data_IF_214597563269
#
_entry.id   IF_214597563269
#
_cell.length_a   1.000
_cell.length_b   1.000
_cell.length_c   1.000
_cell.angle_alpha   90.00
_cell.angle_beta   90.00
_cell.angle_gamma   90.00
#
_symmetry.space_group_name_H-M   'P 1'
#
loop_
_entity.id
_entity.type
_entity.pdbx_description
1 polymer ?
#
# COMPACT_ATOMS: atom_id res chain seq x y z
N UNK A 1 17.31 8.11 0.28
CA UNK A 1 16.30 7.02 0.29
C UNK A 1 15.31 7.39 -0.52
N UNK A 2 14.69 6.93 -1.34
CA UNK A 2 13.59 7.39 -2.15
C UNK A 2 11.87 6.72 -1.89
N UNK A 3 11.22 7.72 -1.74
CA UNK A 3 9.92 6.78 -1.29
C UNK A 3 8.69 6.99 -2.53
N UNK A 4 8.41 6.44 -3.02
CA UNK A 4 7.15 6.12 -4.05
C UNK A 4 6.16 4.56 -4.48
N UNK A 5 5.50 4.91 -5.25
CA UNK A 5 5.13 4.09 -5.77
C UNK A 5 5.89 2.74 -6.81
N UNK A 6 5.98 1.31 -5.95
CA UNK A 6 7.35 0.60 -6.61
C UNK A 6 6.86 -0.03 -8.07
N UNK A 7 5.57 0.61 -8.99
CA UNK A 7 6.08 0.49 -10.05
C UNK A 7 6.28 1.09 -10.67
N UNK A 8 6.30 2.60 -10.53
CA UNK A 8 6.94 3.54 -11.09
C UNK A 8 8.65 4.03 -10.74
N UNK A 9 8.88 3.20 -9.82
CA UNK A 9 10.65 2.98 -9.15
C UNK A 9 11.06 1.94 -10.20
N UNK A 10 10.34 0.41 -10.52
CA UNK A 10 10.72 -0.63 -11.16
C UNK A 10 10.92 -0.18 -12.63
N UNK A 11 10.32 1.09 -13.37
CA UNK A 11 10.09 1.42 -14.23
C UNK A 11 11.62 2.03 -14.28
N UNK A 12 12.20 2.92 -13.33
CA UNK A 12 13.06 3.94 -13.44
C UNK A 12 14.32 3.11 -13.18
N UNK A 13 14.55 2.02 -12.66
CA UNK A 13 15.41 1.02 -12.15
C UNK A 13 15.99 0.22 -14.03
N UNK A 14 14.72 -0.07 -14.75
CA UNK A 14 14.87 -0.60 -16.06
C UNK A 14 15.39 0.46 -16.42
N UNK A 15 15.29 1.83 -16.57
CA UNK A 15 15.73 2.55 -17.32
C UNK A 15 17.36 3.45 -17.03
N UNK A 16 17.78 2.75 -16.08
CA UNK A 16 19.13 2.84 -15.83
C UNK A 16 19.35 3.68 -14.45
N UNK A 17 17.91 4.04 -13.32
CA UNK A 17 17.99 4.91 -12.38
C UNK A 17 19.63 4.65 -11.56
N UNK A 18 20.09 5.34 -10.62
CA UNK A 18 20.95 4.69 -9.64
C UNK A 18 20.86 4.32 -8.95
N UNK A 19 19.86 3.08 -8.02
CA UNK A 19 19.41 2.98 -7.17
C UNK A 19 20.31 1.39 -6.78
N UNK A 20 20.66 1.11 -5.62
CA UNK A 20 21.37 0.02 -5.40
C UNK A 20 20.66 -0.80 -4.82
N UNK A 21 19.65 -0.38 -3.96
CA UNK A 21 18.53 -1.42 -3.39
C UNK A 21 17.39 -0.69 -3.41
N UNK A 22 16.35 -1.81 -4.01
CA UNK A 22 14.89 -1.76 -4.19
C UNK A 22 13.91 -2.34 -3.39
N UNK A 23 12.97 -2.29 -2.76
CA UNK A 23 12.07 -2.56 -1.68
C UNK A 23 10.69 -2.54 -2.66
N UNK A 24 10.44 -3.07 -3.02
CA UNK A 24 8.85 -3.12 -4.01
C UNK A 24 7.76 -3.78 -2.88
N UNK A 25 6.18 -3.20 -3.02
CA UNK A 25 5.22 -3.92 -2.14
C UNK A 25 4.89 -5.36 -3.21
N UNK A 26 5.10 -5.39 -4.20
CA UNK A 26 4.66 -6.23 -5.20
C UNK A 26 5.90 -7.47 -5.65
N UNK A 27 5.98 -8.38 -5.32
CA UNK A 27 7.01 -9.34 -5.92
C UNK A 27 7.01 -9.60 -7.46
N UNK A 28 6.36 -9.28 -8.30
CA UNK A 28 6.30 -9.69 -9.82
C UNK A 28 6.99 -8.06 -10.15
N UNK A 29 7.45 -7.37 -9.90
CA UNK A 29 8.51 -5.94 -10.04
C UNK A 29 9.57 -6.38 -10.12
N UNK A 30 9.93 -7.14 -8.62
CA UNK A 30 10.99 -7.50 -8.38
C UNK A 30 11.97 -8.48 -9.94
N UNK A 31 10.98 -9.63 -9.80
CA UNK A 31 10.99 -10.77 -10.51
C UNK A 31 11.02 -10.41 -12.08
N UNK A 32 10.60 -9.33 -12.50
CA UNK A 32 10.61 -8.82 -13.84
C UNK A 32 12.17 -8.17 -14.04
N UNK A 33 12.31 -7.44 -13.05
CA UNK A 33 13.70 -6.72 -13.20
C UNK A 33 15.01 -7.82 -13.49
N UNK A 34 14.73 -8.70 -12.72
CA UNK A 34 15.58 -9.97 -12.65
C UNK A 34 15.48 -10.82 -14.11
N UNK A 35 14.42 -10.88 -14.17
CA UNK A 35 14.50 -11.19 -15.90
C UNK A 35 14.92 -10.42 -16.72
N UNK A 36 14.86 -9.09 -16.66
CA UNK A 36 15.43 -8.52 -17.78
C UNK A 36 16.73 -7.94 -17.33
N UNK A 37 17.24 -8.37 -16.34
CA UNK A 37 18.96 -8.43 -16.18
C UNK A 37 19.27 -7.25 -15.61
N UNK A 38 18.65 -6.51 -14.58
CA UNK A 38 18.48 -5.19 -13.87
C UNK A 38 19.43 -5.60 -12.24
N UNK A 39 18.69 -6.86 -12.05
CA UNK A 39 19.23 -7.12 -10.48
C UNK A 39 20.56 -8.28 -10.13
N UNK A 40 20.72 -8.25 -9.46
CA UNK A 40 22.11 -9.38 -9.44
C UNK A 40 21.10 -10.96 -8.83
N UNK A 41 20.06 -10.95 -8.41
CA UNK A 41 19.69 -12.11 -8.17
C UNK A 41 17.70 -11.95 -8.12
N UNK A 42 16.61 -12.84 -8.20
CA UNK A 42 15.47 -12.64 -7.28
C UNK A 42 14.96 -11.68 -6.62
N UNK A 43 16.13 -11.45 -5.32
CA UNK A 43 16.01 -11.24 -4.08
C UNK A 43 15.09 -12.21 -2.84
N UNK A 44 14.79 -11.37 -2.53
CA UNK A 44 13.65 -12.09 -1.14
C UNK A 44 12.44 -11.73 -0.81
N UNK A 45 11.48 -12.16 -0.33
CA UNK A 45 10.28 -11.89 0.56
C UNK A 45 10.41 -10.97 1.63
N UNK A 46 10.45 -9.93 1.88
CA UNK A 46 11.05 -8.93 3.54
C UNK A 46 9.83 -9.26 4.30
N UNK A 47 8.75 -9.14 3.37
CA UNK A 47 7.11 -8.61 4.52
C UNK A 47 6.07 -9.24 3.33
N UNK A 48 4.87 -9.34 4.01
CA UNK A 48 3.76 -9.04 3.44
C UNK A 48 3.09 -8.28 4.27
N UNK A 49 2.32 -7.31 3.13
CA UNK A 49 1.34 -6.61 3.42
C UNK A 49 -0.20 -6.59 4.02
N UNK A 50 -0.97 -5.72 4.65
CA UNK A 50 -2.01 -5.87 4.64
C UNK A 50 -2.80 -4.28 4.14
N UNK A 51 -3.95 -4.84 3.53
CA UNK A 51 -4.83 -3.62 3.69
C UNK A 51 -5.84 -3.24 4.72
N UNK A 52 -6.28 -2.24 4.78
CA UNK A 52 -7.33 -1.07 5.96
C UNK A 52 -7.98 -0.09 5.00
N UNK A 53 -9.05 -0.27 5.72
CA UNK A 53 -10.01 1.05 5.68
C UNK A 53 -9.30 1.62 6.61
N UNK A 54 -9.04 3.00 6.47
CA UNK A 54 -8.58 3.70 7.27
C UNK A 54 -9.41 5.41 6.99
N UNK A 55 -9.58 6.21 8.30
CA UNK A 55 -10.11 7.37 7.98
C UNK A 55 -9.95 8.13 9.16
N UNK A 56 -10.15 9.58 9.28
CA UNK A 56 -9.60 10.61 10.41
C UNK A 56 -10.41 10.01 11.71
N UNK A 57 -10.23 10.37 13.02
CA UNK A 57 -10.24 9.63 14.47
C UNK A 57 -11.79 10.65 14.45
N UNK A 58 -12.85 10.00 14.79
CA UNK A 58 -13.87 10.97 14.85
C UNK A 58 -14.77 11.38 13.81
N UNK A 59 -14.52 11.06 12.42
CA UNK A 59 -14.93 11.22 11.06
C UNK A 59 -16.82 10.49 10.89
N UNK A 60 -16.62 9.53 11.52
CA UNK A 60 -18.02 8.93 11.82
C UNK A 60 -17.33 7.46 12.72
N UNK A 61 -18.84 6.80 12.38
CA UNK A 61 -18.81 5.26 12.86
C UNK A 61 -17.60 4.40 12.40
N UNK A 62 -16.22 3.58 13.01
CA UNK A 62 -15.45 2.78 12.28
C UNK A 62 -16.28 1.65 11.88
N UNK A 63 -16.12 1.48 10.33
CA UNK A 63 -16.75 0.34 9.95
C UNK A 63 -16.43 -0.85 10.87
N UNK A 64 -17.13 -2.30 11.18
CA UNK A 64 -16.79 -3.44 11.94
C UNK A 64 -16.14 -4.22 10.86
N UNK A 65 -15.23 -5.13 11.51
CA UNK A 65 -14.90 -6.86 10.79
C UNK A 65 -15.97 -7.44 9.95
N UNK A 66 -17.18 -7.28 10.33
CA UNK A 66 -18.30 -7.78 9.70
C UNK A 66 -18.23 -6.73 8.28
N UNK A 67 -18.33 -5.77 7.89
CA UNK A 67 -18.68 -4.79 7.32
C UNK A 67 -17.72 -4.12 7.17
N UNK A 68 -16.21 -4.35 6.96
CA UNK A 68 -15.25 -3.41 6.22
C UNK A 68 -15.17 -2.10 5.49
N UNK A 69 -16.12 -2.91 4.47
CA UNK A 69 -16.35 -1.08 3.37
C UNK A 69 -17.66 -0.46 3.60
N UNK A 70 -18.21 -0.45 4.67
CA UNK A 70 -19.31 0.44 5.24
C UNK A 70 -19.15 1.98 5.43
N UNK A 71 -17.80 2.51 5.40
CA UNK A 71 -17.05 3.72 5.28
C UNK A 71 -17.41 3.77 3.56
N UNK A 72 -17.36 3.04 2.94
CA UNK A 72 -17.60 3.05 1.25
C UNK A 72 -18.80 3.25 1.06
N UNK A 73 -19.73 2.77 2.08
CA UNK A 73 -21.51 2.47 1.68
C UNK A 73 -21.71 3.97 1.92
N UNK A 74 -21.32 4.29 2.99
CA UNK A 74 -21.68 5.66 3.83
C UNK A 74 -21.40 6.93 2.55
N UNK A 75 -20.45 6.75 2.09
CA UNK A 75 -19.67 7.87 0.88
C UNK A 75 -20.79 7.50 -0.13
N UNK A 76 -21.38 6.62 -0.57
CA UNK A 76 -22.22 6.60 -1.64
C UNK A 76 -23.14 6.88 -1.48
N UNK A 77 -23.75 6.70 -0.45
CA UNK A 77 -25.14 7.50 -0.22
C UNK A 77 -25.13 8.78 0.37
N UNK A 78 -24.21 8.98 0.61
CA UNK A 78 -23.96 10.53 1.05
C UNK A 78 -23.99 11.27 -0.57
N UNK A 79 -23.50 10.69 -1.74
CA UNK A 79 -23.10 11.14 -2.69
C UNK A 79 -24.58 11.09 -3.46
N UNK A 80 -25.74 10.34 -3.29
CA UNK A 80 -27.20 10.35 -3.67
C UNK A 80 -27.94 11.21 -2.54
N UNK A 81 -27.34 12.10 -1.34
CA UNK A 81 -28.05 12.48 -1.01
C UNK A 81 -27.51 14.27 -1.65
N UNK A 82 -26.37 14.60 -2.26
CA UNK A 82 -26.42 15.52 -2.71
C UNK A 82 -24.78 15.99 -1.93
N UNK A 83 -24.17 14.98 -0.89
CA UNK A 83 -22.90 15.16 -0.46
C UNK A 83 -21.63 14.63 -1.09
N UNK A 84 -20.93 15.09 -1.61
CA UNK A 84 -19.57 14.85 -2.04
C UNK A 84 -18.19 14.11 -1.01
N UNK A 85 -18.47 13.06 -0.93
CA UNK A 85 -17.50 12.48 0.62
C UNK A 85 -16.22 11.55 -0.59
N UNK A 86 -14.93 11.91 -0.52
CA UNK A 86 -14.15 11.00 -1.39
C UNK A 86 -13.57 10.08 -1.07
N UNK A 87 -13.56 9.37 -1.58
CA UNK A 87 -12.71 7.31 -1.05
C UNK A 87 -10.88 7.56 -1.68
N UNK A 88 -10.21 7.66 -1.00
CA UNK A 88 -8.84 7.87 -1.35
C UNK A 88 -8.40 6.29 -1.51
N UNK A 89 -7.78 5.62 -2.82
CA UNK A 89 -6.98 5.46 -2.87
C UNK A 89 -5.79 4.98 -3.47
N UNK A 90 -4.61 4.66 -3.52
CA UNK A 90 -3.32 4.31 -4.23
C UNK A 90 -3.51 4.37 -5.82
N UNK A 91 -3.33 5.36 -6.77
CA UNK A 91 -3.45 4.41 -8.14
C UNK A 91 -2.96 3.13 -8.67
N UNK A 92 -3.80 2.27 -9.31
CA UNK A 92 -3.81 0.69 -9.46
C UNK A 92 -2.63 0.97 -10.67
N UNK A 93 -2.57 1.85 -11.43
CA UNK A 93 -1.57 1.59 -12.48
C UNK A 93 -0.22 1.50 -12.16
N UNK A 94 0.04 1.47 -11.29
CA UNK A 94 1.34 1.36 -10.42
C UNK A 94 1.62 1.50 -8.94
N UNK A 95 0.88 1.28 -8.69
CA UNK A 95 1.02 1.05 -6.98
C UNK A 95 0.42 -0.02 -6.67
N UNK A 96 0.77 -0.95 -5.80
CA UNK A 96 0.43 -2.05 -5.84
C UNK A 96 -0.69 -2.57 -4.49
N UNK A 97 -0.58 -1.69 -3.39
CA UNK A 97 -1.72 -1.20 -2.92
C UNK A 97 -2.68 -0.62 -3.32
N UNK A 98 -3.34 -0.24 -4.66
CA UNK A 98 -4.15 0.79 -5.50
C UNK A 98 -4.52 -0.31 -6.16
N UNK A 99 -3.93 -1.44 -6.62
CA UNK A 99 -4.28 -2.84 -7.09
C UNK A 99 -5.23 -3.35 -6.46
N UNK A 100 -5.03 -3.86 -4.83
CA UNK A 100 -5.10 -4.49 -4.04
C UNK A 100 -6.48 -3.56 -3.72
N UNK A 101 -6.80 -2.46 -3.35
CA UNK A 101 -7.78 -1.70 -3.43
C UNK A 101 -9.00 -1.75 -4.07
N UNK A 102 -8.75 -1.67 -5.25
CA UNK A 102 -9.59 -2.30 -6.89
C UNK A 102 -10.03 -3.64 -6.80
N UNK A 103 -8.75 -4.52 -6.40
CA UNK A 103 -9.52 -5.70 -6.36
C UNK A 103 -10.67 -6.00 -4.91
N UNK A 104 -10.35 -5.20 -4.12
CA UNK A 104 -11.09 -5.37 -3.00
C UNK A 104 -12.23 -4.47 -3.11
N UNK A 105 -12.91 -3.55 -3.73
CA UNK A 105 -14.27 -3.14 -4.22
C UNK A 105 -14.40 -3.92 -5.75
N UNK A 106 -13.52 -4.53 -6.02
CA UNK A 106 -14.25 -5.09 -7.32
C UNK A 106 -14.84 -6.49 -6.66
N UNK A 107 -14.37 -7.17 -5.88
CA UNK A 107 -15.33 -8.22 -4.80
C UNK A 107 -16.33 -7.84 -4.69
N UNK A 108 -16.56 -6.63 -4.03
CA UNK A 108 -18.08 -5.99 -3.01
C UNK A 108 -18.79 -5.66 -4.22
N UNK A 109 -18.40 -5.50 -5.44
CA UNK A 109 -19.07 -4.94 -6.71
C UNK A 109 -19.05 -3.33 -6.48
N UNK A 110 -18.82 -3.12 -5.50
CA UNK A 110 -17.98 -1.15 -5.07
C UNK A 110 -17.34 -0.39 -6.23
N UNK A 111 -16.32 -1.35 -7.43
CA UNK A 111 -15.65 -0.34 -7.79
C UNK A 111 -16.22 0.60 -8.81
N UNK A 112 -17.13 0.10 -10.04
CA UNK A 112 -18.20 0.66 -11.00
C UNK A 112 -18.87 1.45 -10.36
N UNK A 113 -19.46 1.42 -8.94
CA UNK A 113 -20.42 2.73 -7.82
C UNK A 113 -19.47 4.00 -7.56
N UNK A 114 -18.24 3.55 -7.53
CA UNK A 114 -17.70 4.47 -6.77
C UNK A 114 -16.86 5.04 -7.40
N UNK A 115 -16.77 5.10 -8.76
CA UNK A 115 -16.00 5.55 -9.49
C UNK A 115 -16.04 7.39 -9.98
N UNK A 116 -17.09 8.20 -8.92
CA UNK A 116 -17.07 9.64 -9.15
C UNK A 116 -16.69 10.07 -8.29
N UNK A 117 -16.22 9.05 -7.03
CA UNK A 117 -16.00 9.57 -5.60
C UNK A 117 -14.33 9.13 -5.19
N UNK A 118 -14.13 8.18 -6.34
CA UNK A 118 -12.47 7.92 -6.17
C UNK A 118 -11.36 9.12 -5.96
N UNK A 119 -10.75 9.24 -5.00
CA UNK A 119 -9.63 10.24 -5.21
C UNK A 119 -8.50 9.49 -5.01
N UNK A 120 -7.65 9.55 -6.25
CA UNK A 120 -6.29 9.15 -6.88
C UNK A 120 -5.11 9.36 -6.02
N UNK A 121 -4.59 8.92 -5.37
CA UNK A 121 -2.66 9.00 -4.84
C UNK A 121 -1.60 8.65 -5.52
N UNK A 122 -0.78 9.00 -5.75
CA UNK A 122 0.63 8.40 -6.71
C UNK A 122 1.07 7.38 -5.50
N UNK A 123 0.95 6.88 -4.81
CA UNK A 123 1.07 6.03 -3.79
C UNK A 123 0.49 5.93 -2.93
N UNK A 124 0.80 4.88 -2.30
CA UNK A 124 -0.13 4.58 -0.65
C UNK A 124 0.18 5.57 0.45
N UNK A 125 1.23 5.79 0.37
CA UNK A 125 1.58 7.19 1.57
C UNK A 125 0.86 8.59 1.21
N UNK A 126 0.44 9.03 -0.13
CA UNK A 126 -0.39 9.82 -0.70
C UNK A 126 -1.63 9.44 -0.53
N UNK A 127 -1.94 8.52 -0.95
CA UNK A 127 -3.51 7.87 -0.92
C UNK A 127 -3.90 8.00 1.26
N UNK A 128 -2.75 7.42 1.74
CA UNK A 128 -2.95 7.95 3.12
C UNK A 128 -3.13 8.91 3.78
N UNK A 129 -2.77 10.20 3.23
CA UNK A 129 -2.77 11.40 3.15
C UNK A 129 -4.50 12.07 3.32
N UNK A 130 -4.85 11.69 1.85
CA UNK A 130 -6.12 12.07 1.11
C UNK A 130 -7.09 11.49 1.98
N UNK A 131 -6.87 10.13 2.76
CA UNK A 131 -7.96 9.67 3.67
C UNK A 131 -8.29 10.00 4.82
N UNK A 132 -7.59 11.04 5.72
CA UNK A 132 -6.81 11.84 6.08
C UNK A 132 -7.47 13.11 6.18
N UNK A 133 -7.87 13.52 5.17
CA UNK A 133 -7.97 15.14 4.60
C UNK A 133 -10.17 14.94 4.94
N UNK A 134 -10.00 16.72 4.89
CA UNK A 134 -11.68 17.09 5.23
C UNK A 134 -13.10 16.32 4.21
N UNK A 135 -12.35 16.58 3.08
CA UNK A 135 -12.74 16.17 2.02
C UNK A 135 -13.51 14.41 1.79
N UNK A 136 -12.19 13.63 2.27
CA UNK A 136 -12.73 12.46 2.40
C UNK A 136 -13.11 12.04 3.28
N UNK A 137 -13.96 10.54 3.14
CA UNK A 137 -14.81 9.54 3.82
C UNK A 137 -13.81 8.50 4.92
N UNK A 138 -12.77 8.54 3.87
CA UNK A 138 -11.57 7.39 4.42
C UNK A 138 -10.80 6.90 2.69
N UNK A 139 -9.51 5.88 3.29
CA UNK A 139 -9.43 5.02 2.05
C UNK A 139 -9.02 3.91 2.49
N UNK A 140 -8.90 3.09 1.16
CA UNK A 140 -8.05 1.56 1.34
C UNK A 140 -6.60 2.37 1.11
N UNK A 141 -6.08 1.70 2.08
CA UNK A 141 -4.71 2.11 2.24
C UNK A 141 -3.64 0.93 2.62
N UNK A 142 -2.42 0.98 2.86
CA UNK A 142 -1.07 0.23 3.84
C UNK A 142 -1.75 0.18 5.16
N UNK A 143 -2.05 -1.47 5.68
CA UNK A 143 -2.15 -1.01 7.40
C UNK A 143 -0.31 -0.59 8.27
N UNK A 144 0.24 -0.59 7.82
CA UNK A 144 1.96 -0.19 8.45
C UNK A 144 1.27 1.34 8.26
N UNK A 145 1.26 1.92 7.11
CA UNK A 145 0.85 3.49 7.95
C UNK A 145 -0.38 4.16 8.56
N UNK A 146 -1.46 3.10 8.79
CA UNK A 146 -2.32 3.04 9.50
C UNK A 146 -1.86 3.24 11.50
N UNK A 147 -0.46 2.57 11.51
CA UNK A 147 0.69 1.99 12.38
C UNK A 147 1.47 3.42 12.60
N UNK A 148 1.41 3.74 11.38
CA UNK A 148 2.32 4.84 11.86
C UNK A 148 2.48 5.89 12.85
N UNK A 149 3.18 6.27 13.95
CA UNK A 149 3.35 6.93 14.34
C UNK A 149 2.81 8.55 14.02
N UNK A 150 3.12 8.79 12.97
CA UNK A 150 2.80 10.29 12.41
C UNK A 150 1.24 10.18 12.32
N UNK A 151 0.84 8.84 11.77
CA UNK A 151 -0.49 9.16 11.63
C UNK A 151 -1.77 8.25 13.36
N UNK A 152 -1.04 7.33 13.29
CA UNK A 152 -2.03 6.49 14.57
C UNK A 152 -3.01 7.13 15.23
N UNK A 153 -2.34 8.55 15.94
CA UNK A 153 -3.17 9.24 16.47
C UNK A 153 -4.50 9.77 16.29
N UNK A 154 -4.58 9.70 14.65
CA UNK A 154 -4.84 10.42 14.25
C UNK A 154 -5.95 9.93 12.81
N UNK A 155 -5.79 8.64 13.33
CA UNK A 155 -6.24 7.58 12.42
C UNK A 155 -7.05 6.93 12.97
N UNK A 156 -8.26 6.20 12.46
CA UNK A 156 -8.88 4.53 12.88
C UNK A 156 -9.14 3.92 11.82
N UNK A 157 -9.06 2.80 11.48
CA UNK A 157 -8.92 2.05 10.44
C UNK A 157 -9.46 0.19 11.23
N UNK A 158 -9.98 -0.42 10.25
CA UNK A 158 -10.15 -1.90 10.18
C UNK A 158 -9.43 -2.15 8.88
N UNK A 159 -8.93 -3.49 9.29
CA UNK A 159 -8.74 -4.71 8.44
C UNK A 159 -9.56 -5.26 7.15
N UNK A 160 -9.03 -4.92 6.45
CA UNK A 160 -9.74 -5.63 4.68
C UNK A 160 -9.34 -7.19 5.01
N UNK A 161 -10.18 -8.26 4.92
CA UNK A 161 -10.27 -9.59 4.81
C UNK A 161 -9.17 -9.90 3.49
N UNK A 162 -8.40 -10.50 4.10
CA UNK A 162 -7.25 -10.91 2.87
C UNK A 162 -7.31 -11.62 2.01
N UNK A 163 -8.53 -12.13 2.00
CA UNK A 163 -9.34 -13.14 0.48
C UNK A 163 -10.11 -11.77 -0.69
N UNK A 164 -10.30 -10.75 0.04
CA UNK A 164 -10.89 -10.23 -0.94
C UNK A 164 -9.59 -9.30 -2.35
N UNK A 165 -8.45 -9.69 -2.05
CA UNK A 165 -7.29 -9.36 -3.09
C UNK A 165 -6.18 -10.30 -2.80
N UNK A 166 -5.32 -10.03 -4.19
CA UNK A 166 -4.29 -11.00 -3.83
C UNK A 166 -3.07 -10.81 -2.83
N UNK A 167 -2.46 -11.62 -2.09
CA UNK A 167 -1.68 -11.34 -1.26
C UNK A 167 -0.46 -10.42 -1.75
N UNK A 168 -0.25 -9.24 -0.55
CA UNK A 168 0.91 -8.36 -0.85
C UNK A 168 1.76 -8.82 -0.20
N UNK A 169 2.58 -9.73 -1.32
CA UNK A 169 3.90 -10.12 -0.75
C UNK A 169 4.83 -9.25 -1.41
N UNK A 170 5.89 -8.77 0.04
CA UNK A 170 6.98 -7.46 -0.70
C UNK A 170 8.59 -8.20 -0.88
N UNK A 171 8.78 -7.81 -2.07
CA UNK A 171 10.21 -8.54 -2.89
C UNK A 171 11.24 -7.11 -2.23
N UNK A 172 12.39 -7.71 -1.63
CA UNK A 172 13.12 -6.52 -2.12
C UNK A 172 14.62 -7.32 -2.49
N UNK A 173 15.54 -6.05 -3.45
CA UNK A 173 16.64 -7.00 -4.15
C UNK A 173 17.44 -5.84 -5.00
N UNK A 174 19.17 -6.45 -4.65
CA UNK A 174 20.59 -5.72 -4.98
C UNK A 174 20.29 -5.24 -6.17
N UNK A 175 20.29 -4.52 -6.76
CA UNK A 175 20.66 -3.76 -8.55
C UNK A 175 21.90 -3.85 -8.53
N UNK A 176 22.29 -4.43 -10.09
CA UNK A 176 23.64 -4.66 -10.46
C UNK A 176 24.60 -3.42 -10.11
N UNK A 177 24.10 -1.88 -9.54
CA UNK A 177 25.03 -1.01 -8.93
C UNK A 177 25.05 -1.29 -7.25
N UNK A 178 24.34 -1.96 -6.46
CA UNK A 178 24.91 -2.25 -5.21
C UNK A 178 26.12 -2.21 -4.84
N UNK A 179 26.37 -1.15 -3.65
CA UNK A 179 27.87 -1.14 -3.21
C UNK A 179 27.45 -1.99 -2.01
N UNK A 180 28.38 -1.77 -1.02
CA UNK A 180 28.85 -2.75 0.38
C UNK A 180 27.82 -2.01 1.31
N UNK A 181 27.23 -0.53 1.06
CA UNK A 181 26.03 -0.15 2.51
C UNK A 181 25.01 -0.86 2.05
N UNK A 182 24.49 -1.08 0.66
CA UNK A 182 23.42 -1.65 0.06
C UNK A 182 23.12 -3.36 0.63
N UNK A 183 24.17 -3.37 0.65
CA UNK A 183 24.44 -5.26 0.54
C UNK A 183 24.36 -5.32 2.26
N UNK A 184 24.88 -4.58 2.84
CA UNK A 184 24.76 -4.69 4.59
C UNK A 184 23.75 -4.43 4.78
N UNK A 185 22.52 -3.22 4.21
CA UNK A 185 21.54 -2.95 4.96
C UNK A 185 20.68 -3.90 4.45
N UNK A 186 20.59 -4.87 3.03
CA UNK A 186 19.71 -5.80 2.45
C UNK A 186 19.89 -6.65 3.70
N UNK A 187 21.38 -7.50 4.45
CA UNK A 187 21.46 -8.28 5.06
C UNK A 187 20.92 -8.48 6.75
N UNK A 188 21.08 -7.21 6.88
CA UNK A 188 20.43 -6.56 8.49
C UNK A 188 18.78 -6.41 8.21
N UNK A 189 18.41 -6.01 6.92
CA UNK A 189 16.68 -6.20 7.32
C UNK A 189 15.94 -7.70 6.72
N UNK A 190 17.14 -8.65 6.90
CA UNK A 190 16.38 -10.07 7.35
C UNK A 190 16.81 -10.88 8.38
N UNK A 191 17.80 -9.66 9.40
CA UNK A 191 17.90 -10.35 10.96
C UNK A 191 16.54 -10.18 11.63
N UNK A 192 16.39 -10.86 13.26
CA UNK A 192 15.58 -10.75 13.44
C UNK A 192 15.42 -9.43 14.01
N UNK A 193 15.95 -8.37 14.24
CA UNK A 193 15.83 -6.98 14.82
C UNK A 193 15.10 -5.99 13.20
N UNK A 194 15.48 -6.02 12.30
CA UNK A 194 14.74 -5.98 11.29
C UNK A 194 13.50 -6.27 11.29
N UNK A 195 13.22 -7.58 10.89
CA UNK A 195 12.11 -8.28 11.03
C UNK A 195 11.02 -7.81 12.29
N UNK A 196 11.77 -7.88 12.98
CA UNK A 196 11.17 -7.13 14.54
C UNK A 196 10.49 -5.64 14.25
N UNK A 197 11.41 -5.09 13.53
CA UNK A 197 10.62 -3.42 13.52
C UNK A 197 9.63 -3.79 12.03
N UNK A 198 9.49 -4.58 11.48
CA UNK A 198 8.44 -4.79 10.15
C UNK A 198 7.32 -5.11 11.01
N UNK A 199 7.36 -6.21 11.50
CA UNK A 199 6.05 -7.11 12.59
C UNK A 199 5.33 -5.25 13.92
N UNK A 200 6.24 -4.62 13.76
CA UNK A 200 5.83 -3.61 14.95
C UNK A 200 5.02 -2.62 13.95
N UNK A 201 5.24 -2.76 12.58
CA UNK A 201 4.39 -1.90 11.66
C UNK A 201 3.62 -2.76 11.26
N UNK A 202 3.03 -3.86 11.50
CA UNK A 202 1.78 -5.08 11.13
C UNK A 202 1.99 -5.38 9.54
N UNK A 203 3.36 -5.90 9.36
CA UNK A 203 3.93 -6.51 8.39
C UNK A 203 3.99 -8.13 8.72
N UNK A 204 3.74 -9.24 8.17
CA UNK A 204 3.88 -10.28 8.93
C UNK A 204 5.06 -11.20 7.98
N UNK A 205 5.56 -11.96 8.37
CA UNK A 205 6.91 -12.55 7.60
C UNK A 205 6.14 -13.65 7.22
N UNK A 206 6.87 -14.43 6.34
CA UNK A 206 6.59 -15.75 5.75
C UNK A 206 6.23 -16.76 6.74
#
# INVERSE_FOLDING_TARGET
MNFGSSGNFRRQIAQGAPFELYLSADERYVQALYEEGHTQDEGVIYAIGRLVWMQQAGRGDLPSDDAPLAGVDAALEAQESGTNERIALANPEHAPYGVAAQQTLEHAGRWEPTEALRVLGENVSQAAQFALSDDARGGLVAYSLALAPSLRERSEYVLIPQSWHEPLRQRMVLTNQAGDVATAFYQWLQQDEGQAILRTYGFSGE
#
